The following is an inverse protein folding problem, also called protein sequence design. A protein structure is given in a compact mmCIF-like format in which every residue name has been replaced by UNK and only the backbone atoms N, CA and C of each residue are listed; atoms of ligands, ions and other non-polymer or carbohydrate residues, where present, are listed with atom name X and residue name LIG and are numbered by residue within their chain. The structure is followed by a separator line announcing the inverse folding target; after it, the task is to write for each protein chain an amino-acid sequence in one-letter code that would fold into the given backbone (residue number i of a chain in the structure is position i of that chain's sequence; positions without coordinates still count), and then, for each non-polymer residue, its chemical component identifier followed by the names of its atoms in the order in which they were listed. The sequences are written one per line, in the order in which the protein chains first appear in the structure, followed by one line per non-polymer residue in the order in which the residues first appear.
data_IF_652994814144
#
_entry.id   IF_652994814144
#
_cell.length_a   1.000
_cell.length_b   1.000
_cell.length_c   1.000
_cell.angle_alpha   90.00
_cell.angle_beta   90.00
_cell.angle_gamma   90.00
#
_symmetry.space_group_name_H-M   'P 1'
#
loop_
_entity.id
_entity.type
_entity.pdbx_description
1 polymer ?
#
# COMPACT_ATOMS: atom_id res chain seq x y z
N UNK A 1 21.57 8.42 3.74
CA UNK A 1 21.96 7.55 2.26
C UNK A 1 21.60 8.72 1.48
N UNK A 2 22.45 8.37 0.17
CA UNK A 2 22.04 9.20 -0.78
C UNK A 2 21.96 7.85 -2.20
N UNK A 3 21.41 7.79 -2.82
CA UNK A 3 20.65 6.77 -3.89
C UNK A 3 19.26 7.28 -4.85
N UNK A 4 20.35 8.10 -5.64
CA UNK A 4 19.28 8.67 -6.82
C UNK A 4 18.26 8.10 -7.62
N UNK A 5 18.46 6.73 -7.36
CA UNK A 5 18.01 5.54 -8.11
C UNK A 5 16.51 5.34 -7.36
N UNK A 6 16.33 4.93 -6.52
CA UNK A 6 15.34 4.99 -5.03
C UNK A 6 14.23 6.13 -5.60
N UNK A 7 12.99 5.45 -5.84
CA UNK A 7 11.79 6.13 -5.99
C UNK A 7 11.03 5.99 -4.68
N UNK A 8 9.62 6.80 -4.39
CA UNK A 8 9.00 6.98 -3.15
C UNK A 8 7.80 6.65 -4.24
N UNK A 9 6.87 6.44 -3.48
CA UNK A 9 5.07 5.84 -3.64
C UNK A 9 4.39 6.16 -2.71
N UNK A 10 3.73 7.16 -2.58
CA UNK A 10 3.11 7.72 -1.65
C UNK A 10 1.47 7.33 -1.67
N UNK A 11 1.06 6.14 -0.50
CA UNK A 11 -0.70 5.41 -1.14
C UNK A 11 -1.02 6.06 0.27
N UNK A 12 -1.01 6.91 0.72
CA UNK A 12 -2.03 7.96 1.50
C UNK A 12 -3.15 7.70 1.38
N UNK A 13 -4.09 8.15 0.28
CA UNK A 13 -5.32 8.01 -0.07
C UNK A 13 -5.71 6.86 -0.91
N UNK A 14 -4.81 5.66 -1.08
CA UNK A 14 -5.05 4.52 -1.37
C UNK A 14 -5.43 3.56 -0.06
N UNK A 15 -4.14 3.50 1.21
CA UNK A 15 -4.51 2.68 1.62
C UNK A 15 -4.91 3.69 3.03
N UNK A 16 -5.40 4.93 3.37
CA UNK A 16 -5.87 5.60 4.08
C UNK A 16 -7.13 5.66 4.15
N UNK A 17 -7.66 5.20 3.05
CA UNK A 17 -9.02 4.97 2.64
C UNK A 17 -9.57 3.86 3.36
N UNK A 18 -8.92 2.52 3.90
CA UNK A 18 -9.55 1.76 4.33
C UNK A 18 -10.48 2.19 5.79
N UNK A 19 -9.96 3.52 6.28
CA UNK A 19 -10.05 3.82 7.61
C UNK A 19 -11.42 4.93 7.40
N UNK A 20 -11.86 5.37 6.15
CA UNK A 20 -12.90 6.33 6.00
C UNK A 20 -13.99 5.63 4.67
N UNK A 21 -13.71 4.48 4.47
CA UNK A 21 -14.62 4.03 3.03
C UNK A 21 -13.79 5.01 1.68
N UNK A 22 -13.26 5.69 1.87
CA UNK A 22 -12.23 5.95 0.72
C UNK A 22 -13.37 7.62 0.48
N UNK A 23 -13.75 8.52 1.52
CA UNK A 23 -14.39 9.41 1.44
C UNK A 23 -13.69 10.43 2.14
N UNK A 24 -12.75 10.78 1.31
CA UNK A 24 -11.89 12.21 1.51
C UNK A 24 -12.35 12.88 -0.32
N UNK A 25 -12.31 14.37 0.73
CA UNK A 25 -12.76 15.32 -0.18
C UNK A 25 -12.19 15.78 -1.09
N UNK A 26 -12.48 15.90 -2.56
CA UNK A 26 -11.87 16.57 -3.51
C UNK A 26 -11.08 17.25 -3.04
N UNK A 27 -11.21 18.80 -2.47
CA UNK A 27 -10.42 19.74 -2.48
C UNK A 27 -8.97 19.19 -1.41
N UNK A 28 -9.19 18.21 -0.60
CA UNK A 28 -7.87 17.56 0.01
C UNK A 28 -7.32 17.11 -0.84
N UNK A 29 -7.89 16.03 -1.68
CA UNK A 29 -7.07 15.17 -2.43
C UNK A 29 -5.88 16.11 -2.90
N UNK A 30 -6.75 16.85 -3.66
CA UNK A 30 -6.16 17.87 -4.67
C UNK A 30 -4.71 18.30 -3.85
N UNK A 31 -4.81 18.77 -2.41
CA UNK A 31 -3.61 19.71 -1.92
C UNK A 31 -2.50 18.11 -1.17
N UNK A 32 -3.57 17.76 -1.46
CA UNK A 32 -2.25 16.15 -1.00
C UNK A 32 -1.66 15.83 -2.08
N UNK A 33 -1.97 15.96 -3.19
CA UNK A 33 -1.24 15.46 -4.70
C UNK A 33 -0.44 16.46 -5.03
N UNK A 34 -0.63 18.12 -4.60
CA UNK A 34 -0.21 19.31 -4.90
C UNK A 34 1.34 19.26 -3.79
N UNK A 35 0.74 18.70 -2.49
CA UNK A 35 1.71 18.61 -1.21
C UNK A 35 3.04 17.57 -2.03
N UNK A 36 2.50 16.86 -2.19
CA UNK A 36 3.38 15.01 -2.78
C UNK A 36 4.03 15.41 -4.10
N UNK A 37 3.54 16.57 -4.96
CA UNK A 37 4.16 16.88 -6.15
C UNK A 37 5.51 17.70 -6.03
N UNK A 38 5.30 18.52 -5.37
CA UNK A 38 5.81 19.25 -4.62
C UNK A 38 7.17 18.98 -3.56
N UNK A 39 6.82 17.93 -2.69
CA UNK A 39 7.43 17.21 -2.18
C UNK A 39 8.69 16.35 -3.09
N UNK A 40 8.52 16.15 -4.59
CA UNK A 40 9.03 15.63 -5.88
C UNK A 40 8.85 13.76 -5.58
N UNK A 41 7.54 13.26 -4.69
CA UNK A 41 7.42 11.59 -4.54
C UNK A 41 7.53 11.38 -6.00
N UNK A 42 7.79 10.22 -6.50
CA UNK A 42 7.45 9.58 -7.76
C UNK A 42 6.25 9.27 -7.61
N UNK A 43 5.49 8.53 -7.37
CA UNK A 43 3.98 8.00 -7.52
C UNK A 43 3.33 8.49 -6.38
N UNK A 44 1.96 8.68 -6.78
CA UNK A 44 0.86 8.95 -5.81
C UNK A 44 -0.45 8.18 -6.23
N UNK A 45 -0.29 7.14 -5.27
CA UNK A 45 -1.96 5.98 -5.35
C UNK A 45 -2.79 7.14 -4.74
N UNK A 46 -3.74 7.54 -5.55
CA UNK A 46 -4.97 7.97 -5.63
C UNK A 46 -6.21 7.54 -4.41
N UNK A 47 -5.90 5.41 -5.13
CA UNK A 47 -7.31 4.62 -4.73
C UNK A 47 -6.94 3.82 -5.48
N UNK A 48 -8.46 2.95 -5.69
CA UNK A 48 -8.33 1.94 -6.48
C UNK A 48 -9.43 1.78 -7.53
N UNK A 49 -9.03 1.45 -9.10
CA UNK A 49 -10.06 0.76 -9.48
C UNK A 49 -10.83 -0.26 -9.43
N UNK A 50 -12.22 -0.17 -8.18
CA UNK A 50 -12.79 -1.33 -8.05
C UNK A 50 -14.19 -1.62 -8.98
N UNK A 51 -14.53 -2.63 -9.05
CA UNK A 51 -15.66 -3.08 -10.01
C UNK A 51 -16.93 -2.57 -8.85
N UNK A 52 -17.50 -1.90 -9.43
CA UNK A 52 -19.01 -1.42 -8.87
C UNK A 52 -20.12 -2.93 -8.62
N UNK A 53 -19.64 -4.13 -9.17
CA UNK A 53 -20.43 -4.76 -8.82
C UNK A 53 -20.78 -5.70 -7.67
N UNK A 54 -19.07 -5.02 -6.82
CA UNK A 54 -18.40 -6.15 -6.04
C UNK A 54 -18.32 -4.84 -4.71
N UNK A 55 -18.60 -3.23 -5.19
CA UNK A 55 -18.42 -2.44 -4.21
C UNK A 55 -19.61 -1.42 -4.62
N UNK A 56 -20.31 -1.04 -3.93
CA UNK A 56 -21.40 0.24 -3.77
C UNK A 56 -20.69 1.52 -3.58
N UNK A 57 -21.25 2.25 -4.95
CA UNK A 57 -21.06 4.19 -4.51
C UNK A 57 -21.85 4.22 -3.25
N UNK A 58 -22.39 3.64 -3.11
CA UNK A 58 -23.28 4.37 -2.22
C UNK A 58 -22.67 4.17 -0.48
N UNK A 59 -21.58 3.29 -0.69
CA UNK A 59 -21.15 2.97 0.62
C UNK A 59 -19.52 3.48 0.03
N UNK A 60 -18.82 3.81 -0.17
CA UNK A 60 -17.60 4.01 -0.33
C UNK A 60 -17.12 5.66 -1.36
N UNK A 61 -16.67 5.80 -1.32
CA UNK A 61 -16.35 7.35 -1.88
C UNK A 61 -15.76 7.06 -3.20
N UNK A 62 -15.18 7.83 -3.81
CA UNK A 62 -14.91 8.43 -5.18
C UNK A 62 -13.81 7.59 -5.33
N UNK A 63 -12.66 7.64 -4.60
CA UNK A 63 -11.73 6.74 -4.45
C UNK A 63 -11.59 5.57 -4.13
N UNK A 64 -12.13 5.06 -4.19
CA UNK A 64 -12.69 3.26 -4.39
C UNK A 64 -12.62 2.90 -6.06
N UNK A 65 -12.98 3.66 -6.63
CA UNK A 65 -13.33 3.87 -7.65
C UNK A 65 -12.16 4.62 -8.99
N UNK A 66 -12.27 5.82 -8.50
CA UNK A 66 -10.66 6.31 -8.97
C UNK A 66 -11.13 6.97 -10.57
N UNK A 67 -12.62 7.32 -10.85
CA UNK A 67 -12.88 7.34 -12.25
C UNK A 67 -12.24 8.59 -12.72
N UNK A 68 -12.00 8.48 -14.14
CA UNK A 68 -10.83 9.31 -14.74
C UNK A 68 -11.26 10.88 -14.46
N UNK A 69 -12.56 11.17 -14.69
CA UNK A 69 -13.39 12.38 -14.31
C UNK A 69 -12.89 13.05 -13.03
N UNK A 70 -12.71 11.95 -11.75
CA UNK A 70 -12.42 12.51 -10.20
C UNK A 70 -10.86 12.81 -10.66
N UNK A 71 -10.10 11.98 -10.86
CA UNK A 71 -8.63 12.01 -10.74
C UNK A 71 -8.42 13.44 -11.78
N UNK A 72 -8.69 13.94 -12.64
CA UNK A 72 -8.50 14.60 -13.38
C UNK A 72 -8.98 16.61 -12.48
N UNK A 73 -9.48 15.78 -11.44
CA UNK A 73 -10.17 17.58 -10.85
C UNK A 73 -8.91 17.52 -10.08
N UNK A 74 -8.53 16.23 -9.86
CA UNK A 74 -7.38 16.63 -8.30
C UNK A 74 -5.90 16.41 -8.74
N UNK A 75 -5.42 15.61 -10.10
CA UNK A 75 -4.11 15.33 -10.02
C UNK A 75 -3.98 16.51 -11.71
N UNK A 76 -3.14 16.55 -12.45
CA UNK A 76 -2.28 16.82 -13.16
C UNK A 76 -0.97 16.35 -13.93
N UNK A 77 -0.74 16.68 -15.10
CA UNK A 77 0.61 15.97 -15.55
C UNK A 77 1.84 16.87 -15.14
N UNK A 78 2.53 16.22 -14.36
CA UNK A 78 4.08 16.95 -13.57
C UNK A 78 4.90 15.73 -13.40
N UNK A 79 6.40 16.10 -13.11
CA UNK A 79 7.06 14.60 -12.75
C UNK A 79 6.64 13.89 -11.40
N UNK A 80 5.71 13.45 -10.84
CA UNK A 80 5.10 12.86 -10.23
C UNK A 80 3.88 12.29 -11.16
N UNK A 81 3.76 10.94 -10.36
CA UNK A 81 3.03 9.84 -11.54
C UNK A 81 2.01 9.80 -11.16
N UNK A 82 0.78 9.65 -11.19
CA UNK A 82 -0.59 9.01 -10.95
C UNK A 82 -0.25 7.23 -10.93
N UNK A 83 -0.98 6.85 -9.74
CA UNK A 83 -0.81 5.81 -9.42
C UNK A 83 -2.14 4.83 -9.18
N UNK A 84 -2.55 4.10 -9.55
CA UNK A 84 -4.09 3.29 -8.93
C UNK A 84 -3.71 1.93 -8.68
N UNK A 85 -4.63 1.03 -7.76
CA UNK A 85 -4.60 -0.02 -7.50
C UNK A 85 -5.82 -0.75 -7.88
N UNK A 86 -5.30 -1.97 -8.44
CA UNK A 86 -6.79 -2.97 -8.62
C UNK A 86 -6.57 -4.54 -8.13
N UNK A 87 -7.97 -5.20 -8.10
CA UNK A 87 -7.52 -6.18 -7.00
C UNK A 87 -7.59 -7.04 -7.81
N UNK A 88 -7.50 -8.35 -8.08
CA UNK A 88 -7.30 -9.63 -9.08
C UNK A 88 -8.65 -10.04 -8.22
N UNK A 89 -9.64 -10.31 -9.49
CA UNK A 89 -10.80 -10.66 -9.24
C UNK A 89 -12.28 -10.17 -8.80
N UNK A 90 -11.96 -8.48 -8.62
CA UNK A 90 -12.43 -7.43 -8.06
C UNK A 90 -12.19 -5.87 -9.07
N UNK A 91 -12.21 -6.33 -10.82
CA UNK A 91 -11.93 -5.39 -10.94
C UNK A 91 -12.43 -5.58 -12.64
N UNK A 92 -13.11 -4.22 -12.99
CA UNK A 92 -13.81 -5.04 -14.46
C UNK A 92 -13.06 -4.43 -15.28
N UNK A 93 -12.97 -5.22 -16.20
CA UNK A 93 -11.10 -5.00 -17.54
C UNK A 93 -12.23 -4.08 -18.62
N UNK A 94 -13.67 -3.41 -18.76
CA UNK A 94 -14.04 -2.91 -19.56
C UNK A 94 -13.84 -1.05 -18.89
N UNK A 95 -13.27 -1.39 -17.56
CA UNK A 95 -13.59 0.29 -17.30
C UNK A 95 -11.86 0.95 -17.56
N UNK A 96 -11.14 0.20 -18.50
CA UNK A 96 -9.86 0.89 -18.27
C UNK A 96 -10.07 1.12 -19.84
N UNK A 97 -9.67 2.59 -19.69
CA UNK A 97 -9.22 3.13 -20.71
C UNK A 97 -7.63 3.07 -20.93
N UNK A 98 -7.28 3.26 -22.12
CA UNK A 98 -6.12 3.02 -23.08
C UNK A 98 -5.11 4.43 -22.43
N UNK A 99 -3.66 3.83 -22.19
CA UNK A 99 -3.30 5.16 -21.34
C UNK A 99 -2.69 6.58 -21.99
N UNK A 100 -3.41 6.68 -23.07
CA UNK A 100 -2.92 7.89 -23.97
C UNK A 100 -4.22 8.31 -23.08
N UNK A 101 -5.73 7.93 -23.19
CA UNK A 101 -6.53 8.99 -22.70
C UNK A 101 -6.50 9.12 -21.00
N UNK A 102 -5.91 8.62 -20.36
CA UNK A 102 -5.90 8.21 -18.93
C UNK A 102 -4.71 9.42 -18.12
N UNK A 103 -4.97 10.21 -17.36
CA UNK A 103 -4.02 10.53 -16.67
C UNK A 103 -2.79 10.03 -15.45
N UNK A 104 -3.70 8.30 -15.48
CA UNK A 104 -2.84 7.05 -14.47
C UNK A 104 -1.78 7.10 -15.75
N UNK A 105 -1.17 6.70 -14.85
CA UNK A 105 0.53 6.09 -15.29
C UNK A 105 0.63 4.64 -14.98
N UNK A 106 0.15 4.25 -13.56
CA UNK A 106 0.60 2.76 -13.15
C UNK A 106 -0.30 2.20 -13.04
N UNK A 107 -0.59 0.70 -12.81
CA UNK A 107 -1.80 0.41 -12.16
C UNK A 107 -0.67 -0.15 -11.65
N UNK A 108 -1.07 -0.82 -9.99
CA UNK A 108 -0.52 -1.77 -9.14
C UNK A 108 -1.76 -3.35 -8.61
N UNK A 109 -1.31 -4.16 -9.50
CA UNK A 109 -2.43 -5.13 -8.91
C UNK A 109 -1.92 -6.11 -8.00
N UNK A 110 -3.14 -6.07 -7.14
CA UNK A 110 -2.63 -6.37 -5.64
C UNK A 110 -3.74 -8.02 -5.66
N UNK A 111 -2.27 -9.27 -5.31
CA UNK A 111 -2.27 -10.95 -5.34
C UNK A 111 -1.96 -10.92 -4.17
N UNK A 112 -2.63 -12.55 -4.25
CA UNK A 112 -2.14 -13.58 -3.27
C UNK A 112 -0.98 -14.52 -4.28
N UNK A 113 -0.39 -14.88 -3.80
CA UNK A 113 1.28 -15.78 -4.72
C UNK A 113 0.17 -17.17 -4.94
N UNK A 114 -1.07 -17.89 -4.91
CA UNK A 114 -1.55 -18.62 -5.29
C UNK A 114 -2.53 -18.14 -6.92
N UNK A 115 -2.95 -17.13 -6.88
CA UNK A 115 -3.47 -16.54 -7.93
C UNK A 115 -2.37 -15.75 -8.72
N UNK A 116 -1.53 -16.23 -8.79
CA UNK A 116 -0.39 -15.28 -9.49
C UNK A 116 -0.87 -15.47 -11.29
N UNK A 117 -1.07 -16.23 -11.50
CA UNK A 117 -1.72 -16.68 -13.25
C UNK A 117 -2.75 -15.39 -13.78
N UNK A 118 -3.82 -15.12 -12.71
CA UNK A 118 -4.68 -13.91 -12.60
C UNK A 118 -4.36 -13.00 -12.83
N UNK A 119 -3.49 -12.78 -11.65
CA UNK A 119 -2.80 -11.07 -11.56
C UNK A 119 -2.07 -11.03 -12.95
N UNK A 120 -1.30 -12.32 -13.33
CA UNK A 120 -0.42 -11.92 -14.98
C UNK A 120 -1.60 -11.91 -15.90
N UNK A 121 -2.23 -12.63 -16.21
CA UNK A 121 -3.48 -12.01 -17.47
C UNK A 121 -4.18 -10.54 -16.97
N UNK A 122 -4.23 -10.51 -15.81
CA UNK A 122 -4.94 -8.84 -15.56
C UNK A 122 -3.87 -7.68 -16.11
N UNK A 123 -2.47 -7.67 -15.34
CA UNK A 123 -1.51 -7.36 -15.74
C UNK A 123 -1.27 -7.38 -17.05
N UNK A 124 -1.02 -7.99 -17.94
CA UNK A 124 -1.09 -8.11 -19.38
C UNK A 124 -1.90 -7.55 -20.29
N UNK A 125 -3.06 -7.45 -19.46
CA UNK A 125 -4.63 -6.51 -20.45
C UNK A 125 -3.93 -5.11 -19.95
N UNK A 126 -3.59 -4.64 -18.78
CA UNK A 126 -3.31 -3.37 -18.57
C UNK A 126 -2.16 -3.03 -19.57
N UNK A 127 -1.09 -3.56 -19.48
CA UNK A 127 -0.23 -3.42 -20.31
C UNK A 127 0.05 -3.37 -22.24
N UNK A 128 -1.19 -4.43 -21.90
CA UNK A 128 -1.20 -3.59 -23.65
C UNK A 128 -2.40 -2.73 -24.03
N UNK A 129 -2.86 -1.69 -23.22
CA UNK A 129 -3.10 -0.67 -22.73
C UNK A 129 -2.47 0.51 -22.97
N UNK A 130 -0.53 0.53 -22.71
CA UNK A 130 0.19 1.22 -22.68
C UNK A 130 0.78 1.74 -21.52
N UNK A 131 -0.04 0.86 -19.73
CA UNK A 131 0.43 1.33 -18.76
C UNK A 131 1.61 0.28 -18.36
N UNK A 132 2.29 1.73 -17.22
CA UNK A 132 3.46 0.71 -16.50
C UNK A 132 2.29 -0.49 -15.35
N UNK A 133 3.11 -1.58 -15.12
CA UNK A 133 2.47 -2.58 -14.29
C UNK A 133 3.48 -2.73 -13.02
N UNK A 134 2.61 -2.74 -11.82
CA UNK A 134 3.29 -3.07 -10.43
C UNK A 134 2.27 -4.54 -10.29
N UNK A 135 3.29 -5.68 -9.65
CA UNK A 135 2.42 -6.89 -8.97
C UNK A 135 2.97 -6.42 -7.91
N UNK A 136 1.62 -6.70 -6.76
CA UNK A 136 2.04 -6.34 -5.45
C UNK A 136 1.56 -7.42 -4.86
N UNK A 137 2.43 -8.71 -4.07
CA UNK A 137 2.11 -10.03 -3.61
C UNK A 137 1.81 -10.01 -1.97
N UNK A 138 0.67 -9.92 -1.34
CA UNK A 138 0.00 -9.65 -0.36
C UNK A 138 0.28 -10.97 0.76
N UNK A 139 0.19 -10.59 1.86
CA UNK A 139 0.20 -11.56 2.84
C UNK A 139 1.81 -12.61 2.91
N UNK A 140 2.90 -11.84 2.31
CA UNK A 140 3.79 -12.65 1.69
C UNK A 140 4.61 -13.38 3.31
N UNK A 141 4.10 -13.12 4.33
CA UNK A 141 4.20 -13.88 5.81
C UNK A 141 3.41 -15.29 6.06
N UNK A 142 2.68 -15.42 5.05
CA UNK A 142 1.45 -16.54 4.98
C UNK A 142 1.86 -17.90 3.44
N UNK A 143 2.93 -17.20 3.09
CA UNK A 143 3.27 -17.50 1.45
C UNK A 143 4.34 -19.17 1.54
N UNK A 144 3.84 -20.11 1.19
CA UNK A 144 4.76 -21.23 1.59
C UNK A 144 5.89 -20.81 0.41
N UNK A 145 7.10 -21.27 0.89
CA UNK A 145 8.57 -20.82 0.08
C UNK A 145 8.71 -21.25 -1.23
N UNK A 146 7.62 -22.45 -1.50
CA UNK A 146 7.85 -22.96 -3.00
C UNK A 146 6.77 -22.13 -3.78
N UNK A 147 5.39 -21.71 -3.14
CA UNK A 147 4.34 -21.02 -3.72
C UNK A 147 4.78 -19.53 -3.87
N UNK A 148 6.07 -18.76 -2.86
CA UNK A 148 6.55 -17.58 -3.67
C UNK A 148 7.68 -17.75 -4.46
N UNK A 149 8.38 -18.86 -4.52
CA UNK A 149 9.49 -19.14 -5.66
C UNK A 149 8.60 -19.46 -6.95
N UNK A 150 7.66 -20.16 -7.10
CA UNK A 150 6.63 -20.22 -8.21
C UNK A 150 5.81 -18.98 -9.13
N UNK A 151 5.61 -18.13 -7.99
CA UNK A 151 5.19 -17.26 -8.46
C UNK A 151 6.21 -15.78 -8.89
N UNK A 152 6.83 -15.70 -8.15
CA UNK A 152 8.00 -15.13 -8.79
C UNK A 152 9.03 -15.91 -10.30
N UNK A 153 9.19 -16.72 -10.41
CA UNK A 153 9.37 -17.13 -11.62
C UNK A 153 8.39 -17.19 -12.65
N UNK A 154 7.48 -16.95 -12.62
CA UNK A 154 6.33 -17.09 -13.52
C UNK A 154 6.25 -15.22 -13.96
N UNK A 155 6.23 -14.25 -12.20
CA UNK A 155 7.03 -12.69 -12.65
C UNK A 155 7.73 -12.70 -13.68
N UNK A 156 9.13 -13.57 -13.21
CA UNK A 156 10.29 -12.24 -14.31
C UNK A 156 10.03 -13.16 -15.45
N UNK A 157 9.30 -13.87 -16.18
CA UNK A 157 8.83 -14.10 -17.53
C UNK A 157 7.97 -12.98 -18.19
N UNK A 158 6.98 -11.98 -17.40
CA UNK A 158 6.27 -11.13 -17.27
C UNK A 158 7.53 -9.31 -18.46
N UNK A 159 6.66 -9.00 -18.76
CA UNK A 159 7.50 -7.32 -19.30
C UNK A 159 6.72 -6.74 -17.82
N UNK A 160 6.46 -6.78 -16.97
CA UNK A 160 6.10 -5.61 -15.74
C UNK A 160 7.24 -5.26 -15.01
N UNK A 161 7.44 -3.88 -15.02
CA UNK A 161 8.27 -2.70 -14.34
C UNK A 161 8.58 -3.17 -12.97
N UNK A 162 7.62 -3.36 -12.22
CA UNK A 162 7.93 -3.56 -10.55
C UNK A 162 7.30 -4.81 -9.84
N UNK A 163 8.02 -5.38 -9.38
CA UNK A 163 7.48 -6.31 -8.35
C UNK A 163 7.42 -5.93 -7.00
N UNK A 164 6.29 -6.05 -5.68
CA UNK A 164 6.35 -5.83 -4.29
C UNK A 164 6.79 -6.94 -3.55
N UNK A 165 7.29 -6.43 -2.64
CA UNK A 165 7.33 -7.68 -1.11
C UNK A 165 6.30 -6.32 -0.67
N UNK A 166 5.61 -7.29 0.38
CA UNK A 166 4.52 -6.75 1.10
C UNK A 166 4.20 -7.27 2.49
N UNK A 167 4.55 -6.79 3.64
CA UNK A 167 4.48 -7.11 4.91
C UNK A 167 2.81 -6.59 5.14
N UNK A 168 1.54 -7.39 4.76
CA UNK A 168 0.72 -6.91 4.73
C UNK A 168 0.12 -6.97 6.35
N UNK A 169 0.81 -7.52 7.25
CA UNK A 169 0.24 -7.91 8.69
C UNK A 169 1.29 -7.35 9.61
N UNK A 170 2.47 -6.42 8.97
CA UNK A 170 3.32 -5.42 10.41
C UNK A 170 4.11 -6.67 10.83
N UNK A 171 4.09 -7.72 10.08
CA UNK A 171 4.96 -8.88 10.96
C UNK A 171 6.46 -9.11 10.82
N UNK A 172 6.84 -8.93 9.85
CA UNK A 172 8.55 -9.10 9.63
C UNK A 172 9.30 -8.39 10.59
N UNK A 173 10.43 -9.38 10.76
CA UNK A 173 11.96 -8.90 11.55
C UNK A 173 12.99 -8.45 10.59
N UNK A 174 13.61 -7.80 10.82
CA UNK A 174 14.86 -7.30 9.69
C UNK A 174 15.43 -8.61 9.11
N UNK A 175 15.43 -9.47 9.74
CA UNK A 175 16.27 -10.92 9.20
C UNK A 175 15.09 -11.34 7.82
N UNK A 176 13.95 -11.49 7.64
CA UNK A 176 12.91 -11.85 7.07
C UNK A 176 12.98 -11.14 6.16
N UNK A 177 12.93 -9.47 6.22
CA UNK A 177 12.89 -8.64 5.06
C UNK A 177 14.41 -8.99 4.66
N UNK A 178 15.05 -8.68 5.02
CA UNK A 178 16.52 -8.87 4.26
C UNK A 178 16.63 -10.38 3.55
N UNK A 179 16.16 -11.43 3.98
CA UNK A 179 16.06 -12.72 3.54
C UNK A 179 14.69 -12.47 1.92
N UNK A 180 13.89 -12.12 2.48
CA UNK A 180 13.11 -11.86 1.30
C UNK A 180 12.81 -11.00 0.09
N UNK A 181 14.04 -9.46 0.96
CA UNK A 181 14.26 -8.85 -0.21
C UNK A 181 15.57 -9.64 -1.33
N UNK A 182 16.48 -10.41 -1.06
CA UNK A 182 17.28 -10.78 -1.24
C UNK A 182 16.54 -11.95 -2.65
N UNK A 183 15.52 -12.95 -2.03
CA UNK A 183 15.09 -13.56 -2.70
C UNK A 183 14.34 -12.99 -4.27
N UNK A 184 13.55 -12.09 -3.94
CA UNK A 184 12.88 -11.18 -5.04
C UNK A 184 13.78 -10.39 -6.17
N UNK A 185 15.04 -10.17 -5.41
CA UNK A 185 16.70 -9.42 -6.46
C UNK A 185 16.33 -10.36 -7.51
N UNK A 186 17.13 -11.53 -6.68
CA UNK A 186 17.74 -12.79 -7.30
C UNK A 186 16.66 -13.49 -8.61
N UNK A 187 15.24 -13.27 -8.12
CA UNK A 187 14.24 -14.16 -8.99
C UNK A 187 14.09 -13.27 -10.14
N UNK A 188 14.06 -12.13 -9.90
CA UNK A 188 13.43 -11.06 -10.86
C UNK A 188 14.51 -10.31 -11.86
N UNK A 189 15.75 -10.97 -12.07
CA UNK A 189 16.67 -9.81 -12.88
C UNK A 189 15.90 -8.91 -13.94
N UNK A 190 16.14 -7.52 -13.82
CA UNK A 190 15.76 -6.36 -14.88
C UNK A 190 14.38 -5.82 -14.55
N UNK A 191 13.75 -6.17 -13.37
CA UNK A 191 12.50 -5.66 -12.76
C UNK A 191 13.03 -4.77 -11.37
N UNK A 192 12.50 -3.92 -10.85
CA UNK A 192 11.92 -2.97 -9.72
C UNK A 192 11.61 -3.62 -9.04
N UNK A 193 12.36 -4.25 -7.81
CA UNK A 193 11.85 -4.63 -6.57
C UNK A 193 11.24 -2.91 -5.74
N UNK A 194 9.73 -3.75 -5.10
CA UNK A 194 9.66 -2.38 -4.38
C UNK A 194 9.24 -2.77 -2.61
N UNK A 195 8.70 -2.38 -1.78
CA UNK A 195 8.77 -2.54 -0.31
C UNK A 195 6.94 -2.29 -0.03
N UNK A 196 6.21 -2.44 0.20
CA UNK A 196 5.11 -1.83 1.21
C UNK A 196 5.09 -3.03 2.69
N UNK A 197 5.17 -1.82 3.47
CA UNK A 197 5.54 -2.43 5.10
C UNK A 197 4.33 -1.58 5.92
N UNK A 198 3.75 -2.54 6.81
CA UNK A 198 2.64 -2.57 7.76
C UNK A 198 3.19 -2.05 9.11
N UNK A 199 2.74 -0.84 10.04
CA UNK A 199 3.33 -0.15 10.71
C UNK A 199 3.21 -0.82 12.48
N UNK A 200 2.41 -2.64 12.38
CA UNK A 200 2.20 -3.04 13.45
C UNK A 200 2.68 -3.04 14.74
N UNK A 201 4.44 -3.64 14.53
CA UNK A 201 5.51 -3.84 15.22
C UNK A 201 6.20 -2.59 15.73
N UNK A 202 5.72 -1.06 14.47
CA UNK A 202 6.29 -0.40 14.52
C UNK A 202 7.89 -0.34 14.14
N UNK A 203 8.04 -1.07 12.92
CA UNK A 203 9.21 -2.03 12.34
C UNK A 203 8.87 -1.08 11.02
N UNK A 204 7.88 -0.59 10.60
CA UNK A 204 7.83 -0.34 8.88
C UNK A 204 8.71 0.48 8.20
N UNK A 205 9.34 1.14 9.34
CA UNK A 205 10.60 2.31 8.48
C UNK A 205 11.83 1.58 8.64
N UNK A 206 11.98 0.68 9.72
CA UNK A 206 13.27 -0.01 9.83
C UNK A 206 13.49 -0.98 8.70
N UNK A 207 12.21 -1.77 8.59
CA UNK A 207 12.07 -2.56 7.64
C UNK A 207 12.53 -2.07 5.99
N UNK A 208 11.77 -0.68 6.32
CA UNK A 208 11.98 -0.01 4.61
C UNK A 208 13.37 -0.25 4.75
N UNK A 209 14.22 0.05 5.56
CA UNK A 209 15.64 0.89 5.31
C UNK A 209 16.37 -0.25 5.25
N UNK A 210 16.13 -2.15 5.50
CA UNK A 210 16.57 -2.91 5.14
C UNK A 210 16.23 -3.25 3.75
N UNK A 211 15.50 -3.70 3.62
CA UNK A 211 15.18 -3.64 1.97
C UNK A 211 15.55 -2.04 1.35
N UNK A 212 16.12 -1.14 1.71
CA UNK A 212 17.24 -0.48 0.41
C UNK A 212 18.32 -0.90 0.73
N UNK A 213 19.15 -1.45 1.92
CA UNK A 213 20.07 -1.60 2.57
C UNK A 213 20.49 -3.01 1.47
N UNK A 214 19.45 -3.98 0.92
CA UNK A 214 19.58 -5.37 0.12
C UNK A 214 19.20 -4.73 -1.42
N UNK A 215 18.77 -3.96 -1.45
CA UNK A 215 19.18 -3.23 -3.14
C UNK A 215 17.20 -2.90 -3.52
N UNK A 216 16.43 -2.58 -2.88
CA UNK A 216 14.92 -2.53 -3.07
C UNK A 216 15.30 -1.39 -3.49
N UNK A 217 14.54 -0.38 -4.33
CA UNK A 217 14.67 1.07 -5.44
C UNK A 217 13.71 1.39 -5.37
N UNK A 218 12.06 1.07 -5.04
CA UNK A 218 10.69 1.66 -4.83
C UNK A 218 10.33 1.24 -3.65
N UNK A 219 9.80 2.16 -2.81
CA UNK A 219 9.31 2.30 -1.09
C UNK A 219 7.75 2.85 -1.30
N UNK A 220 7.13 2.30 -0.46
CA UNK A 220 5.84 2.69 -0.09
C UNK A 220 5.82 3.26 1.32
N UNK A 221 5.05 4.69 0.98
CA UNK A 221 5.17 5.69 2.60
C UNK A 221 3.29 5.80 2.50
N UNK A 222 3.12 6.56 3.32
CA UNK A 222 1.83 7.41 3.68
C UNK A 222 2.17 8.56 4.60
N UNK A 223 1.63 9.62 4.09
CA UNK A 223 1.75 11.28 5.42
C UNK A 223 1.30 10.19 6.75
N UNK A 224 2.20 10.85 7.51
CA UNK A 224 1.49 10.63 8.76
C UNK A 224 1.29 9.17 9.44
N UNK A 225 2.07 8.07 8.41
CA UNK A 225 1.38 6.57 8.82
C UNK A 225 0.29 6.33 8.09
N UNK A 226 -0.33 7.09 7.67
CA UNK A 226 -2.18 6.71 7.81
C UNK A 226 -2.48 5.41 7.09
N UNK A 227 -2.94 5.00 7.47
CA UNK A 227 -3.66 3.54 6.50
C UNK A 227 -4.10 2.53 7.74
N UNK A 228 -4.51 1.24 7.19
CA UNK A 228 -5.70 0.35 7.98
C UNK A 228 -4.92 0.12 9.15
N UNK A 229 -5.49 0.06 10.31
CA UNK A 229 -4.80 -0.33 11.85
C UNK A 229 -3.33 0.35 12.31
N UNK A 230 -2.62 -0.32 11.84
CA UNK A 230 -1.28 0.15 12.69
C UNK A 230 -0.76 1.29 11.88
N UNK A 231 -1.33 1.27 10.42
CA UNK A 231 -0.86 2.05 9.19
C UNK A 231 0.73 1.32 8.46
N UNK A 232 1.27 2.64 8.09
CA UNK A 232 2.44 2.14 7.57
C UNK A 232 3.48 2.99 7.49
N UNK A 233 4.85 2.39 6.90
CA UNK A 233 6.02 3.16 6.60
C UNK A 233 5.35 4.78 6.60
N UNK A 234 6.37 5.89 7.13
CA UNK A 234 5.75 7.39 6.56
C UNK A 234 6.51 8.00 5.84
N UNK A 235 5.82 8.90 5.04
CA UNK A 235 6.65 9.31 3.57
C UNK A 235 7.07 10.30 4.22
N UNK A 236 7.12 10.96 5.49
CA UNK A 236 7.93 12.18 5.82
C UNK A 236 9.21 11.79 6.06
N UNK A 237 9.60 10.37 6.73
CA UNK A 237 10.61 9.93 7.66
C UNK A 237 11.69 9.42 5.76
N UNK A 238 10.72 8.94 5.10
CA UNK A 238 11.29 8.60 4.08
C UNK A 238 12.19 9.79 3.31
N UNK A 239 12.00 11.21 2.87
CA UNK A 239 12.08 11.65 2.34
C UNK A 239 13.45 12.52 3.55
N UNK A 240 13.02 12.22 4.81
CA UNK A 240 13.98 12.77 5.51
C UNK A 240 15.10 12.00 5.17
N UNK A 241 15.33 10.90 5.93
CA UNK A 241 16.51 9.57 5.37
C UNK A 241 17.35 9.62 4.31
N UNK A 242 16.65 9.91 2.69
CA UNK A 242 17.34 9.31 1.74
C UNK A 242 18.20 10.84 1.20
N UNK A 243 17.84 12.02 2.05
CA UNK A 243 19.22 13.04 1.47
C UNK A 243 19.00 12.89 0.01
N UNK A 244 18.12 12.49 -0.86
CA UNK A 244 18.27 12.94 -2.56
C UNK A 244 17.91 14.59 -2.66
N UNK A 245 18.33 15.38 -3.07
CA UNK A 245 17.95 17.00 -3.25
C UNK A 245 16.86 16.90 -3.86
N UNK A 246 16.32 16.27 -4.59
CA UNK A 246 14.61 16.13 -5.28
C UNK A 246 13.38 16.77 -4.47
N UNK A 247 13.60 15.50 -3.04
CA UNK A 247 13.04 15.62 -2.08
C UNK A 247 12.96 16.81 -1.36
N UNK A 248 11.68 17.43 -1.08
CA UNK A 248 11.04 18.41 -0.21
C UNK A 248 10.18 17.97 1.20
N UNK A 249 10.89 17.85 2.39
CA UNK A 249 9.88 17.33 3.27
C UNK A 249 8.51 18.39 3.69
N UNK A 250 9.78 19.76 3.59
CA UNK A 250 8.36 20.57 3.67
C UNK A 250 6.47 20.67 3.50
N UNK A 251 6.45 20.60 2.50
CA UNK A 251 5.23 20.15 1.59
C UNK A 251 4.59 19.25 2.72
N UNK A 252 5.54 18.20 3.04
CA UNK A 252 4.31 17.24 3.40
C UNK A 252 4.35 17.39 5.14
N UNK A 253 5.11 17.89 5.51
CA UNK A 253 4.63 18.74 7.04
C UNK A 253 3.09 19.64 7.16
N UNK A 254 3.35 20.64 5.87
CA UNK A 254 1.81 21.70 6.18
C UNK A 254 0.68 20.73 5.80
N UNK A 255 1.14 19.57 4.95
CA UNK A 255 -0.19 18.99 4.74
C UNK A 255 -0.75 17.97 6.31
N UNK A 256 0.35 17.81 7.09
CA UNK A 256 0.39 16.88 8.55
C UNK A 256 0.02 18.08 9.65
N UNK A 257 0.20 19.53 9.25
CA UNK A 257 -0.66 20.16 10.34
C UNK A 257 -2.08 21.00 10.05
N UNK A 258 -1.97 20.79 8.97
CA UNK A 258 -3.63 20.88 7.86
C UNK A 258 -4.38 19.99 8.12
N UNK A 259 -4.24 18.73 8.04
CA UNK A 259 -5.04 17.55 7.85
C UNK A 259 -4.97 16.54 8.41
N UNK A 260 -3.96 15.91 8.91
CA UNK A 260 -3.97 14.74 9.24
C UNK A 260 -3.24 14.30 10.68
N UNK A 261 -3.57 15.91 11.78
CA UNK A 261 -3.38 15.63 12.95
C UNK A 261 -4.59 15.46 14.04
N UNK A 262 -5.39 16.20 12.76
CA UNK A 262 -6.98 16.05 13.48
C UNK A 262 -7.59 15.02 12.85
N UNK A 263 -7.40 14.33 11.34
CA UNK A 263 -7.87 13.15 10.92
C UNK A 263 -7.39 11.88 12.01
N UNK A 264 -6.32 12.10 12.38
CA UNK A 264 -5.75 10.61 13.13
C UNK A 264 -6.43 10.81 14.67
N UNK A 265 -7.13 11.79 14.78
CA UNK A 265 -7.69 12.26 16.11
C UNK A 265 -9.29 11.52 16.01
N UNK A 266 -10.14 11.18 14.75
CA UNK A 266 -10.66 11.09 14.42
C UNK A 266 -10.77 9.43 13.57
N UNK A 267 -10.01 9.31 13.37
CA UNK A 267 -10.11 7.84 12.81
C UNK A 267 -9.21 6.92 13.29
N UNK A 268 -8.12 7.41 14.22
CA UNK A 268 -7.64 6.42 15.13
C UNK A 268 -6.64 5.55 14.59
N UNK A 269 -5.99 5.48 13.60
CA UNK A 269 -4.84 4.65 12.96
C UNK A 269 -3.30 5.18 13.62
N UNK A 270 -2.75 4.08 13.79
CA UNK A 270 -1.26 3.96 14.78
C UNK A 270 -1.26 2.66 15.51
N UNK A 271 -0.24 2.98 16.21
CA UNK A 271 0.36 2.14 17.42
C UNK A 271 -1.42 1.65 18.28
N UNK A 272 -2.05 0.61 18.22
CA UNK A 272 -2.64 -0.01 19.69
C UNK A 272 -2.53 -1.19 19.77
N UNK A 273 -2.13 -1.64 21.28
CA UNK A 273 -1.82 -2.92 21.47
C UNK A 273 -2.49 -3.92 21.00
N UNK A 274 -4.39 -3.96 20.61
CA UNK A 274 -4.81 -5.29 19.31
C UNK A 274 -4.39 -5.29 18.02
N UNK A 275 -3.61 -4.01 17.62
CA UNK A 275 -2.77 -3.99 16.13
C UNK A 275 -1.60 -4.51 16.36
N UNK A 276 -0.73 -4.80 17.60
CA UNK A 276 0.34 -4.93 17.86
C UNK A 276 0.24 -6.33 18.12
N UNK A 277 -0.73 -6.81 18.90
CA UNK A 277 -0.60 -8.65 19.18
C UNK A 277 -1.44 -8.85 17.52
N UNK A 278 -2.01 -8.28 16.28
CA UNK A 278 -2.17 -9.00 15.53
C UNK A 278 -0.77 -9.13 14.37
N UNK A 279 -0.19 -8.06 14.26
CA UNK A 279 1.47 -8.24 14.34
C UNK A 279 2.26 -8.97 14.77
N UNK A 280 2.68 -9.27 15.97
CA UNK A 280 3.33 -10.50 16.70
C UNK A 280 2.52 -12.03 16.54
N UNK A 281 1.21 -11.84 16.16
CA UNK A 281 0.76 -13.46 16.44
C UNK A 281 0.65 -13.84 14.58
N UNK A 282 1.06 -12.86 13.95
CA UNK A 282 1.19 -12.98 12.08
C UNK A 282 -0.60 -12.92 11.91
N UNK A 283 -1.46 -12.20 12.37
CA UNK A 283 -2.82 -12.11 12.12
C UNK A 283 -3.25 -11.59 11.34
N UNK A 284 -4.34 -11.76 10.36
CA UNK A 284 -4.90 -10.68 9.79
C UNK A 284 -5.64 -9.53 10.94
N UNK A 285 -5.73 -8.26 10.43
CA UNK A 285 -5.98 -7.38 11.10
C UNK A 285 -7.37 -7.17 11.24
N UNK A 286 -8.40 -8.14 10.76
CA UNK A 286 -9.78 -8.13 10.64
C UNK A 286 -10.51 -7.79 12.32
N UNK A 287 -9.33 -8.94 12.86
CA UNK A 287 -10.06 -8.75 14.41
C UNK A 287 -9.84 -7.91 14.96
N UNK A 288 -8.49 -7.07 15.12
CA UNK A 288 -8.62 -6.27 15.86
C UNK A 288 -9.02 -4.94 15.69
N UNK A 289 -9.18 -4.95 14.64
CA UNK A 289 -10.23 -3.59 13.54
C UNK A 289 -11.81 -3.70 14.59
N UNK A 290 -12.03 -4.96 14.34
CA UNK A 290 -13.47 -5.37 14.84
C UNK A 290 -13.44 -5.39 16.78
N UNK A 291 -12.01 -5.75 17.58
CA UNK A 291 -12.18 -5.29 19.12
C UNK A 291 -12.26 -4.21 19.04
N UNK A 292 -11.18 -3.14 18.37
CA UNK A 292 -11.13 -1.99 18.39
C UNK A 292 -12.30 -0.85 18.24
N UNK A 293 -13.21 -1.61 17.68
CA UNK A 293 -14.84 -1.46 17.13
C UNK A 293 -15.70 -1.09 18.10
N UNK A 294 -15.57 -2.68 18.51
CA UNK A 294 -16.59 -2.90 19.96
C UNK A 294 -16.15 -2.12 20.71
N UNK A 295 -14.82 -1.75 20.89
CA UNK A 295 -14.32 -1.39 22.59
C UNK A 295 -15.15 0.40 21.82
N UNK A 296 -15.36 1.08 20.81
CA UNK A 296 -15.64 2.41 20.30
C UNK A 296 -17.32 2.64 20.81
N UNK A 297 -17.74 1.26 20.42
CA UNK A 297 -19.22 1.28 20.38
C UNK A 297 -19.52 1.24 22.07
N UNK A 298 -18.57 0.92 23.14
CA UNK A 298 -19.28 0.21 24.59
C UNK A 298 -19.71 -0.96 24.62
N UNK A 299 -19.31 -2.09 23.76
CA UNK A 299 -19.73 -3.38 23.51
C UNK A 299 -18.56 -3.95 24.06
N UNK A 300 -19.35 -4.94 24.63
CA UNK A 300 -17.77 -6.02 25.29
C UNK A 300 -16.71 -6.36 24.20
N UNK A 301 -15.43 -6.60 24.64
CA UNK A 301 -14.39 -7.00 24.02
C UNK A 301 -13.31 -7.55 24.88
N UNK A 302 -13.80 -7.52 25.59
CA UNK A 302 -12.83 -8.60 26.89
C UNK A 302 -11.23 -7.47 26.54
N UNK A 303 -10.51 -8.34 28.21
CA UNK A 303 -8.81 -7.79 28.20
C UNK A 303 -7.96 -8.14 27.45
N UNK A 304 -6.85 -7.08 26.96
CA UNK A 304 -5.74 -7.66 26.06
C UNK A 304 -5.48 -9.02 25.96
N UNK A 305 -5.71 -9.56 27.18
CA UNK A 305 -5.03 -11.19 27.07
C UNK A 305 -6.08 -12.40 26.46
N UNK A 306 -7.56 -11.96 26.99
CA UNK A 306 -8.27 -12.53 26.56
C UNK A 306 -8.08 -12.32 25.06
N UNK A 307 -8.24 -11.47 24.66
CA UNK A 307 -8.51 -10.92 22.56
C UNK A 307 -6.57 -12.09 22.52
N UNK A 308 -5.60 -11.78 23.27
CA UNK A 308 -4.58 -12.30 22.43
C UNK A 308 -4.48 -14.04 22.75
N UNK A 309 -5.46 -14.19 23.83
CA UNK A 309 -5.48 -16.20 23.59
C UNK A 309 -6.49 -16.59 22.57
N UNK A 310 -7.34 -15.55 22.40
CA UNK A 310 -8.72 -15.99 21.18
C UNK A 310 -7.70 -15.73 20.09
N UNK A 311 -6.92 -15.12 20.02
CA UNK A 311 -6.18 -15.25 18.39
C UNK A 311 -5.35 -16.37 18.04
N UNK A 312 -4.43 -16.60 18.90
CA UNK A 312 -3.57 -17.78 18.67
C UNK A 312 -4.46 -19.06 18.95
N UNK A 313 -6.00 -19.16 19.30
CA UNK A 313 -6.73 -20.32 18.97
C UNK A 313 -7.24 -20.45 17.11
N UNK A 314 -6.83 -19.03 16.67
CA UNK A 314 -7.92 -18.99 15.38
C UNK A 314 -6.99 -19.52 13.83
N UNK A 315 -7.56 -20.79 13.56
CA UNK A 315 -7.03 -20.56 12.25
C UNK A 315 -7.58 -19.79 11.17
N UNK A 316 -6.20 -19.62 10.38
CA UNK A 316 -6.62 -18.42 9.39
C UNK A 316 -7.16 -19.07 8.25
N UNK A 317 -6.83 -20.57 7.84
CA UNK A 317 -7.06 -21.18 6.81
C UNK A 317 -9.09 -21.47 6.48
N UNK A 318 -9.70 -20.96 7.48
CA UNK A 318 -10.94 -20.63 7.75
C UNK A 318 -11.81 -19.17 7.08
#
# INVERSE_FOLDING_TARGET
MYRPEIKILDCTIRDGGLMNNWEFPKPMVKEVFDGLARAGVDYIELGYRADKAFFSPEKHGPWRFCAEADLREVAYECDSKVSVMVDVGRTDYDDFLPARDSIITMFRVATYAKEIDKAIHLGNHIKSLGYEVSVNIMAASHVLEIELDEALDQLAQTNFEYVYLVDSFGYFYSEQVQWLSEKYLNKLPGKTVGIHCHNNQQLAFANTIDGIIKGINILDGSIYGMGRAAGNCTTELLLGFLKNPKYDIRPVLALIEKHFIRMKDELKWGYEVPYMISGILNKHPRFSLEYMKNVAEGKPAGSFVEFYNSQMTVNELD
#
